data_IF_851396867004
#
_entry.id   IF_851396867004
#
_cell.length_a   1.000
_cell.length_b   1.000
_cell.length_c   1.000
_cell.angle_alpha   90.00
_cell.angle_beta   90.00
_cell.angle_gamma   90.00
#
_symmetry.space_group_name_H-M   'P 1'
#
loop_
_entity.id
_entity.type
_entity.pdbx_description
1 polymer ?
#
# COMPACT_ATOMS: atom_id res chain seq x y z
N UNK A 1 -13.44 -12.29 4.85
CA UNK A 1 -12.28 -11.80 3.24
C UNK A 1 -12.00 -12.97 2.63
N UNK A 2 -12.08 -14.20 3.85
CA UNK A 2 -10.86 -15.73 2.99
C UNK A 2 -12.48 -16.28 2.46
N UNK A 3 -13.51 -16.37 2.67
CA UNK A 3 -14.54 -17.19 1.14
C UNK A 3 -14.55 -16.52 0.32
N UNK A 4 -14.42 -15.10 0.05
CA UNK A 4 -14.88 -14.12 -1.03
C UNK A 4 -13.06 -14.03 -2.03
N UNK A 5 -11.25 -13.78 -1.28
CA UNK A 5 -10.51 -13.89 -1.60
C UNK A 5 -10.34 -15.27 -2.54
N UNK A 6 -10.59 -16.25 -1.93
CA UNK A 6 -10.36 -17.84 -2.87
C UNK A 6 -11.21 -17.75 -3.65
N UNK A 7 -12.14 -16.96 -4.60
CA UNK A 7 -12.68 -17.09 -5.25
C UNK A 7 -12.23 -16.11 -6.38
N UNK A 8 -11.77 -15.27 -5.85
CA UNK A 8 -11.29 -14.10 -6.89
C UNK A 8 -9.82 -14.60 -7.15
N UNK A 9 -9.09 -15.32 -6.34
CA UNK A 9 -7.46 -15.54 -6.50
C UNK A 9 -7.53 -16.44 -7.57
N UNK A 10 -8.02 -17.35 -7.73
CA UNK A 10 -8.44 -18.35 -9.01
C UNK A 10 -9.15 -17.80 -10.28
N UNK A 11 -9.22 -16.76 -10.34
CA UNK A 11 -9.25 -16.05 -11.48
C UNK A 11 -8.52 -16.00 -12.94
N UNK A 12 -8.41 -16.23 -13.97
CA UNK A 12 -7.37 -16.71 -14.56
C UNK A 12 -6.92 -14.95 -14.98
N UNK A 13 -7.39 -13.80 -15.48
CA UNK A 13 -7.46 -12.47 -16.00
C UNK A 13 -7.04 -11.97 -14.31
N UNK A 14 -5.92 -11.59 -14.35
CA UNK A 14 -5.77 -10.84 -13.02
C UNK A 14 -6.42 -9.49 -13.37
N UNK A 15 -6.47 -8.84 -14.27
CA UNK A 15 -7.70 -7.55 -14.06
C UNK A 15 -8.94 -8.29 -13.22
N UNK A 16 -9.91 -9.01 -13.64
CA UNK A 16 -10.85 -9.72 -12.59
C UNK A 16 -10.63 -9.84 -11.48
N UNK A 17 -9.51 -9.90 -10.83
CA UNK A 17 -8.84 -10.86 -9.37
C UNK A 17 -9.37 -9.66 -8.10
N UNK A 18 -9.87 -8.43 -8.47
CA UNK A 18 -10.25 -7.41 -7.63
C UNK A 18 -11.35 -7.78 -6.73
N UNK A 19 -11.72 -7.99 -5.87
CA UNK A 19 -13.08 -8.14 -5.14
C UNK A 19 -13.81 -6.75 -4.76
N UNK A 20 -14.60 -6.20 -5.47
CA UNK A 20 -15.53 -4.62 -5.41
C UNK A 20 -15.83 -5.22 -4.24
N UNK A 21 -16.93 -5.70 -4.05
CA UNK A 21 -17.57 -6.21 -2.61
C UNK A 21 -17.15 -6.06 -1.40
N UNK A 22 -15.98 -6.68 -1.68
CA UNK A 22 -15.29 -6.69 -0.36
C UNK A 22 -14.62 -5.43 -0.04
N UNK A 23 -14.68 -4.41 -0.76
CA UNK A 23 -14.03 -3.08 -0.79
C UNK A 23 -15.37 -2.41 -0.41
N UNK A 24 -16.69 -2.04 -0.82
CA UNK A 24 -17.49 -1.70 -0.30
C UNK A 24 -17.99 -1.99 0.72
N UNK A 25 -18.04 -3.33 1.39
CA UNK A 25 -17.99 -3.47 2.64
C UNK A 25 -16.98 -3.06 3.55
N UNK A 26 -15.93 -2.86 3.29
CA UNK A 26 -14.80 -2.60 4.10
C UNK A 26 -15.01 -0.73 4.27
N UNK A 27 -15.75 -0.13 3.38
CA UNK A 27 -15.91 1.54 2.93
C UNK A 27 -16.91 1.44 3.81
N UNK A 28 -18.11 0.54 4.05
CA UNK A 28 -19.44 0.75 4.48
C UNK A 28 -18.92 0.73 6.20
N UNK A 29 -18.02 0.26 6.64
CA UNK A 29 -17.17 -0.07 8.16
C UNK A 29 -15.85 0.61 8.41
N UNK A 30 -15.93 1.70 7.81
CA UNK A 30 -15.05 2.93 7.46
C UNK A 30 -13.23 2.17 7.63
N UNK A 31 -13.25 1.40 6.95
CA UNK A 31 -11.83 0.69 7.39
C UNK A 31 -11.06 1.07 6.21
N UNK A 32 -11.87 1.98 5.02
CA UNK A 32 -10.83 2.07 3.67
C UNK A 32 -10.38 3.75 3.95
N UNK A 33 -10.77 4.43 5.12
CA UNK A 33 -10.64 5.84 5.16
C UNK A 33 -10.64 6.12 6.65
N UNK A 34 -10.10 5.55 7.63
CA UNK A 34 -10.20 5.44 8.91
C UNK A 34 -8.97 6.59 9.22
N UNK A 35 -7.90 6.35 8.72
CA UNK A 35 -6.60 7.43 9.06
C UNK A 35 -6.78 9.09 8.10
N UNK A 36 -8.07 9.03 7.35
CA UNK A 36 -8.42 10.05 6.51
C UNK A 36 -8.38 11.24 8.47
N UNK A 37 -8.26 12.93 7.97
CA UNK A 37 -8.53 13.30 8.75
C UNK A 37 -9.84 13.46 9.72
N UNK A 38 -9.90 13.69 10.59
CA UNK A 38 -11.86 14.22 10.93
C UNK A 38 -12.17 15.00 10.64
N UNK A 39 -11.33 16.37 10.51
CA UNK A 39 -12.55 17.25 9.72
C UNK A 39 -13.25 16.82 8.25
N UNK A 40 -13.02 15.56 7.62
CA UNK A 40 -13.29 15.30 6.10
C UNK A 40 -14.46 13.80 6.76
N UNK A 41 -14.05 13.22 8.48
CA UNK A 41 -15.23 12.12 8.08
C UNK A 41 -14.20 11.04 8.33
N UNK A 42 -13.10 11.09 8.86
CA UNK A 42 -12.07 9.86 9.10
C UNK A 42 -12.46 10.11 10.52
N UNK A 43 -11.54 8.96 11.35
CA UNK A 43 -11.05 8.85 12.37
C UNK A 43 -9.89 9.66 13.22
N UNK A 44 -8.94 9.14 12.04
CA UNK A 44 -7.58 9.69 12.09
C UNK A 44 -7.13 8.78 13.10
N UNK A 45 -7.03 7.20 12.69
CA UNK A 45 -6.52 6.14 13.56
C UNK A 45 -4.68 6.45 14.02
N UNK A 46 -4.72 5.53 14.87
CA UNK A 46 -3.32 5.68 14.98
C UNK A 46 -2.58 4.33 14.44
N UNK A 47 -1.23 4.62 14.23
CA UNK A 47 -0.78 3.47 13.90
C UNK A 47 -1.21 2.24 14.14
N UNK A 48 -1.54 1.71 16.07
CA UNK A 48 -1.52 0.47 16.36
C UNK A 48 -2.92 0.07 15.48
N UNK A 49 -3.55 0.98 15.98
CA UNK A 49 -5.17 0.58 15.43
C UNK A 49 -5.08 0.31 13.77
N UNK A 50 -4.32 0.88 13.11
CA UNK A 50 -4.50 0.69 11.62
C UNK A 50 -3.27 -1.13 11.10
N UNK A 51 -2.36 -1.17 12.14
CA UNK A 51 -1.60 -2.40 12.12
C UNK A 51 -2.68 -3.98 12.51
N UNK A 52 -3.64 -3.83 13.48
CA UNK A 52 -4.36 -4.73 14.31
C UNK A 52 -5.44 -4.88 13.11
N UNK A 53 -6.08 -3.54 12.41
CA UNK A 53 -6.66 -3.90 11.69
C UNK A 53 -5.86 -4.93 10.01
N UNK A 54 -4.90 -3.83 9.89
CA UNK A 54 -4.08 -5.01 8.40
C UNK A 54 -3.91 -6.05 8.93
N UNK A 55 -3.02 -6.59 10.21
CA UNK A 55 -3.76 -7.98 10.73
C UNK A 55 -4.71 -8.74 10.68
N UNK A 56 -5.79 -8.37 10.91
CA UNK A 56 -6.60 -9.34 10.97
C UNK A 56 -7.59 -9.39 9.20
N UNK A 57 -7.63 -8.30 8.22
CA UNK A 57 -7.69 -8.34 6.86
C UNK A 57 -6.34 -8.96 6.23
N UNK A 58 -5.03 -9.22 6.86
CA UNK A 58 -4.06 -10.09 6.53
C UNK A 58 -4.19 -11.83 6.44
N UNK A 59 -5.30 -11.94 7.39
CA UNK A 59 -5.61 -13.41 8.31
C UNK A 59 -6.89 -14.00 6.83
N UNK A 60 -7.17 -12.73 6.16
CA UNK A 60 -8.07 -13.20 5.26
C UNK A 60 -7.40 -13.32 3.93
N UNK A 61 -6.81 -12.24 3.61
CA UNK A 61 -5.96 -12.25 2.44
C UNK A 61 -4.99 -10.79 3.01
N UNK A 62 -3.73 -11.23 2.32
CA UNK A 62 -2.73 -9.97 2.28
C UNK A 62 -2.94 -9.00 1.46
N UNK A 63 -3.13 -9.87 0.30
CA UNK A 63 -3.61 -8.82 -1.10
C UNK A 63 -4.73 -7.55 -1.02
N UNK A 64 -5.42 -8.15 -0.26
CA UNK A 64 -6.49 -6.98 -0.19
C UNK A 64 -6.27 -6.29 0.80
N UNK A 65 -5.87 -6.71 2.08
CA UNK A 65 -5.61 -5.92 3.14
C UNK A 65 -4.05 -5.31 2.99
N UNK A 66 -3.69 -5.14 1.91
CA UNK A 66 -2.40 -3.86 1.14
C UNK A 66 -3.38 -2.98 0.40
N UNK A 67 -4.31 -3.46 -0.10
CA UNK A 67 -5.28 -2.48 -0.59
C UNK A 67 -6.07 -1.63 0.51
N UNK A 68 -6.19 -1.96 1.53
CA UNK A 68 -6.95 -1.00 2.98
C UNK A 68 -5.83 -0.49 3.19
N UNK A 69 -4.72 -1.23 3.32
CA UNK A 69 -3.48 -0.51 4.32
C UNK A 69 -2.90 0.88 3.41
N UNK A 70 -3.18 0.72 1.84
CA UNK A 70 -2.36 2.03 1.17
C UNK A 70 -3.63 2.94 1.57
N UNK A 71 -5.04 2.77 1.18
CA UNK A 71 -5.93 3.71 1.53
C UNK A 71 -5.41 4.95 2.92
N UNK A 72 -4.99 4.01 3.94
CA UNK A 72 -5.34 4.52 4.96
C UNK A 72 -3.61 4.85 5.42
N UNK A 73 -2.89 4.74 4.60
CA UNK A 73 -1.70 5.66 4.42
C UNK A 73 -1.45 7.18 3.39
N UNK A 74 -2.19 6.51 2.77
CA UNK A 74 -2.44 7.74 1.40
C UNK A 74 -3.39 9.16 1.93
N UNK A 75 -4.58 8.41 2.77
CA UNK A 75 -5.56 9.72 3.22
C UNK A 75 -4.39 9.90 4.31
N UNK A 76 -4.06 9.32 5.35
CA UNK A 76 -3.26 10.29 6.25
C UNK A 76 -2.15 10.81 5.63
N UNK A 77 -1.39 10.80 4.69
CA UNK A 77 -0.21 11.54 3.51
C UNK A 77 -0.82 12.48 3.49
N UNK A 78 -1.88 12.36 2.76
CA UNK A 78 -2.71 13.51 1.70
C UNK A 78 -3.10 14.53 3.03
N UNK A 79 -3.84 14.36 4.24
CA UNK A 79 -4.20 14.44 5.35
C UNK A 79 -2.70 15.80 5.91
N UNK A 80 -1.29 15.15 5.74
CA UNK A 80 -0.55 15.88 5.97
C UNK A 80 0.49 17.00 5.13
N UNK A 81 -0.41 16.86 3.71
CA UNK A 81 0.61 17.46 2.63
C UNK A 81 0.00 18.07 2.04
N UNK A 82 -1.16 18.00 1.74
CA UNK A 82 -2.12 18.26 0.73
C UNK A 82 -2.87 20.12 1.21
N UNK A 83 -1.98 21.23 1.01
CA UNK A 83 -2.91 22.22 0.92
C UNK A 83 -4.75 22.43 1.01
N UNK A 84 -5.31 23.29 1.68
CA UNK A 84 -6.41 23.49 1.70
C UNK A 84 -7.18 23.33 0.57
N UNK A 85 -6.60 23.81 -0.50
CA UNK A 85 -7.78 23.78 -1.74
C UNK A 85 -7.59 22.31 -2.36
N UNK A 86 -6.51 21.76 -2.24
CA UNK A 86 -6.57 20.46 -3.03
C UNK A 86 -6.96 19.33 -1.71
N UNK A 87 -7.30 19.86 -0.67
CA UNK A 87 -7.79 19.00 0.15
C UNK A 87 -9.31 19.23 0.21
N UNK A 88 -10.04 20.12 0.27
CA UNK A 88 -11.43 20.32 -0.39
C UNK A 88 -12.26 20.00 -2.04
N UNK A 89 -10.66 19.28 -2.67
CA UNK A 89 -11.43 19.20 -4.01
C UNK A 89 -11.23 17.93 -3.70
N UNK A 90 -10.13 17.03 -3.16
CA UNK A 90 -10.15 15.48 -3.08
C UNK A 90 -10.58 14.40 -2.10
N UNK A 91 -10.43 15.51 -0.75
CA UNK A 91 -11.19 14.43 0.33
C UNK A 91 -12.96 13.82 0.34
N UNK A 92 -13.54 15.31 -0.32
CA UNK A 92 -15.02 14.56 -0.71
C UNK A 92 -15.17 13.24 -1.45
N UNK A 93 -14.40 13.54 -2.48
CA UNK A 93 -14.22 12.16 -3.48
C UNK A 93 -13.95 10.94 -3.42
N UNK A 94 -12.54 11.18 -2.29
CA UNK A 94 -12.10 9.87 -1.58
C UNK A 94 -13.46 9.12 -0.44
N UNK A 95 -14.29 9.95 0.31
CA UNK A 95 -14.87 9.89 1.40
C UNK A 95 -16.25 9.60 0.72
N UNK A 96 -16.96 10.33 -0.44
CA UNK A 96 -18.09 9.99 -0.49
C UNK A 96 -18.15 8.42 -1.50
N UNK A 97 -17.40 8.53 -2.45
CA UNK A 97 -17.27 7.43 -3.25
C UNK A 97 -16.58 5.93 -2.26
N UNK A 98 -17.43 4.72 -2.62
CA UNK A 98 -16.89 3.77 -1.39
C UNK A 98 -15.70 2.89 -2.38
N UNK A 99 -15.66 3.27 -3.52
CA UNK A 99 -14.92 2.62 -4.53
C UNK A 99 -13.72 3.89 -4.84
N UNK A 100 -13.83 4.43 -4.35
CA UNK A 100 -12.55 5.82 -4.59
C UNK A 100 -11.02 4.74 -3.87
N UNK A 101 -10.67 4.53 -4.81
CA UNK A 101 -9.22 4.12 -4.26
C UNK A 101 -8.01 5.38 -4.94
N UNK A 102 -6.80 5.44 -4.30
CA UNK A 102 -5.53 5.73 -4.47
C UNK A 102 -4.49 5.01 -4.81
N UNK A 103 -3.96 4.93 -6.17
CA UNK A 103 -2.39 4.48 -6.05
C UNK A 103 -1.60 5.44 -5.68
N UNK A 104 -0.25 4.88 -5.04
CA UNK A 104 1.17 5.48 -5.31
C UNK A 104 1.86 4.98 -6.38
N UNK A 105 2.42 5.92 -6.92
CA UNK A 105 3.40 5.41 -8.37
C UNK A 105 4.73 5.61 -8.35
N UNK A 106 5.85 4.81 -7.67
CA UNK A 106 7.13 4.81 -7.11
C UNK A 106 7.93 4.16 -8.37
N UNK A 107 7.38 2.87 -8.16
CA UNK A 107 8.67 2.16 -8.88
C UNK A 107 8.51 2.20 -9.97
N UNK A 108 9.47 1.83 -10.79
CA UNK A 108 10.05 1.62 -12.55
C UNK A 108 10.19 0.78 -12.31
N UNK A 109 10.37 -0.10 -13.98
CA UNK A 109 10.83 -0.93 -14.43
C UNK A 109 12.43 -0.92 -14.62
N UNK A 110 13.03 -0.20 -14.08
CA UNK A 110 14.95 0.07 -13.87
C UNK A 110 14.96 0.83 -12.78
N UNK A 111 13.97 0.48 -11.62
CA UNK A 111 14.15 1.33 -10.24
C UNK A 111 13.15 1.32 -9.33
N UNK A 112 13.85 0.34 -7.98
CA UNK A 112 12.74 0.51 -7.22
C UNK A 112 13.34 1.13 -5.88
N UNK A 113 13.74 0.10 -5.08
CA UNK A 113 14.88 0.09 -3.43
C UNK A 113 15.74 0.75 -3.80
N UNK A 114 16.42 1.74 -5.08
CA UNK A 114 17.75 2.32 -4.93
C UNK A 114 17.14 4.03 -5.27
N UNK A 115 15.65 4.01 -4.88
CA UNK A 115 15.15 5.76 -4.75
C UNK A 115 15.08 6.07 -3.46
N UNK A 116 15.15 4.42 -2.63
CA UNK A 116 15.69 4.85 -1.10
C UNK A 116 16.75 5.43 -0.44
N UNK A 117 17.41 4.92 -1.19
CA UNK A 117 19.14 4.82 -0.60
C UNK A 117 19.71 6.64 -1.53
N UNK A 118 20.61 6.85 -0.76
CA UNK A 118 21.18 7.89 -0.32
C UNK A 118 22.50 8.18 -1.53
N UNK A 119 22.38 7.99 -2.72
CA UNK A 119 22.50 7.94 -3.75
C UNK A 119 22.75 9.58 -3.87
N UNK A 120 24.22 10.08 -4.37
CA UNK A 120 24.50 11.28 -4.59
C UNK A 120 24.40 11.47 -5.93
N UNK A 121 24.83 10.59 -7.13
CA UNK A 121 25.09 11.26 -8.50
C UNK A 121 23.77 11.27 -9.06
N UNK A 122 23.77 12.23 -10.08
CA UNK A 122 22.48 12.98 -10.77
C UNK A 122 21.71 11.72 -11.81
N UNK A 123 20.65 11.43 -11.96
CA UNK A 123 20.04 10.88 -13.21
C UNK A 123 20.39 9.12 -12.58
N UNK A 124 20.62 8.96 -11.29
CA UNK A 124 20.43 7.54 -10.79
C UNK A 124 18.81 7.28 -10.59
N UNK A 125 18.37 6.08 -10.31
CA UNK A 125 17.76 5.56 -9.80
C UNK A 125 15.98 6.10 -10.69
N UNK A 126 15.69 7.05 -10.28
CA UNK A 126 14.11 7.63 -10.89
C UNK A 126 14.64 7.66 -12.07
N UNK A 127 13.31 7.60 -13.24
CA UNK A 127 13.50 7.97 -14.17
C UNK A 127 12.43 8.97 -15.14
N UNK A 128 11.00 8.67 -15.05
CA UNK A 128 9.68 9.26 -14.55
C UNK A 128 10.12 10.65 -14.43
N UNK A 129 9.91 11.86 -15.23
CA UNK A 129 10.17 12.91 -15.28
C UNK A 129 9.19 13.98 -15.68
N UNK A 130 8.60 15.32 -14.84
CA UNK A 130 7.97 16.00 -14.76
C UNK A 130 8.97 17.15 -15.14
N UNK A 131 7.99 18.14 -15.99
CA UNK A 131 8.84 19.88 -16.19
C UNK A 131 7.55 20.59 -15.94
N UNK A 132 7.83 21.81 -15.70
CA UNK A 132 7.00 22.96 -15.96
C UNK A 132 6.79 23.39 -17.13
N UNK A 133 5.55 23.54 -17.63
CA UNK A 133 5.11 24.38 -18.95
C UNK A 133 3.90 25.24 -18.22
N UNK A 134 4.71 26.80 -18.15
CA UNK A 134 2.93 27.19 -17.79
C UNK A 134 2.74 27.59 -16.61
N UNK A 135 1.58 27.34 -16.16
CA UNK A 135 0.49 26.71 -15.45
C UNK A 135 0.45 25.00 -15.11
N UNK A 136 1.13 24.35 -15.82
CA UNK A 136 0.92 22.86 -15.90
C UNK A 136 2.37 22.29 -15.40
N UNK A 137 2.20 21.32 -14.89
CA UNK A 137 3.62 20.15 -15.06
C UNK A 137 3.13 19.12 -16.32
N UNK A 138 4.26 18.64 -16.86
CA UNK A 138 3.90 17.63 -17.93
C UNK A 138 4.95 16.63 -17.21
N UNK A 139 4.31 15.40 -17.67
CA UNK A 139 4.54 14.29 -16.71
C UNK A 139 4.90 13.04 -17.78
N UNK A 140 6.01 12.74 -17.89
CA UNK A 140 6.46 11.31 -19.08
C UNK A 140 7.48 10.23 -17.97
N UNK A 141 7.13 9.10 -18.26
CA UNK A 141 7.66 7.58 -17.33
C UNK A 141 6.77 6.64 -17.75
N UNK A 142 7.51 5.41 -16.82
CA UNK A 142 6.62 4.36 -16.81
C UNK A 142 7.29 3.95 -15.04
N UNK A 143 5.69 3.66 -14.83
CA UNK A 143 5.85 3.18 -13.27
C UNK A 143 5.38 1.63 -13.21
N UNK A 144 5.83 0.78 -12.51
CA UNK A 144 6.16 0.02 -12.87
C UNK A 144 5.07 -1.51 -11.00
N UNK A 145 4.54 -2.05 -11.21
CA UNK A 145 4.08 -2.65 -10.07
C UNK A 145 3.56 -2.32 -9.08
N UNK A 146 2.59 -1.15 -9.54
CA UNK A 146 1.65 -0.41 -8.57
C UNK A 146 0.51 -0.93 -8.73
N UNK A 147 0.38 -0.96 -7.00
CA UNK A 147 -1.04 -1.75 -6.30
C UNK A 147 -2.21 -0.84 -6.07
N UNK A 148 -3.48 -1.19 -6.99
CA UNK A 148 -4.25 -0.67 -7.05
C UNK A 148 -4.09 0.14 -8.55
N UNK A 149 -2.79 0.23 -9.04
CA UNK A 149 -2.60 1.02 -10.44
C UNK A 149 -3.51 0.67 -11.58
N UNK A 150 -4.16 -0.18 -11.76
CA UNK A 150 -4.97 -0.61 -13.14
C UNK A 150 -6.55 -0.55 -12.14
N UNK A 151 -6.81 0.28 -11.18
CA UNK A 151 -8.05 0.31 -10.52
C UNK A 151 -8.59 1.75 -9.82
N UNK A 152 -7.40 2.12 -9.32
CA UNK A 152 -7.57 3.88 -8.66
C UNK A 152 -8.30 4.55 -9.48
N UNK A 153 -9.19 5.80 -8.89
CA UNK A 153 -9.13 6.51 -9.76
C UNK A 153 -8.63 8.19 -9.55
N UNK A 154 -7.71 7.96 -8.38
CA UNK A 154 -6.15 8.81 -8.72
C UNK A 154 -4.96 7.92 -8.15
N UNK A 155 -4.04 8.37 -9.49
CA UNK A 155 -2.48 8.03 -9.26
C UNK A 155 -2.06 9.07 -8.27
N UNK A 156 -1.39 8.76 -7.11
CA UNK A 156 0.03 9.89 -6.72
C UNK A 156 1.06 9.68 -7.14
N UNK A 157 2.31 10.30 -8.10
CA UNK A 157 3.00 9.95 -9.37
C UNK A 157 4.30 10.88 -9.03
N UNK A 158 5.18 9.67 -8.76
CA UNK A 158 6.47 10.38 -8.00
C UNK A 158 7.84 10.50 -9.25
N UNK A 159 7.55 11.79 -9.66
CA UNK A 159 8.82 12.15 -10.88
C UNK A 159 9.82 13.04 -10.52
N UNK A 160 10.86 12.98 -11.11
CA UNK A 160 12.08 14.09 -11.03
C UNK A 160 12.04 14.93 -11.61
N UNK A 161 11.98 16.03 -11.11
CA UNK A 161 11.58 17.48 -11.35
C UNK A 161 12.95 18.43 -11.75
N UNK A 162 14.30 17.59 -11.44
CA UNK A 162 15.47 18.27 -11.58
C UNK A 162 16.45 17.36 -11.87
N UNK A 163 17.10 17.09 -13.06
CA UNK A 163 17.91 16.09 -13.62
C UNK A 163 19.07 16.22 -13.20
N UNK A 164 19.64 17.37 -12.51
CA UNK A 164 20.97 17.24 -12.25
C UNK A 164 20.75 17.04 -10.89
N UNK A 165 20.12 16.84 -10.26
CA UNK A 165 20.11 16.72 -8.72
C UNK A 165 19.95 15.10 -8.27
N UNK A 166 20.62 14.82 -7.29
CA UNK A 166 20.31 13.18 -6.44
C UNK A 166 18.75 13.20 -6.54
N UNK A 167 18.50 12.02 -6.83
CA UNK A 167 17.46 11.30 -6.56
C UNK A 167 16.64 12.02 -5.27
N UNK A 168 17.42 12.36 -4.08
CA UNK A 168 16.94 12.11 -2.77
C UNK A 168 16.64 13.88 -2.50
N UNK A 169 16.92 14.60 -3.46
CA UNK A 169 16.51 16.11 -3.26
C UNK A 169 16.05 16.79 -5.36
N UNK A 170 15.46 15.56 -5.90
CA UNK A 170 14.80 16.09 -7.45
C UNK A 170 13.68 15.39 -7.75
N UNK A 171 12.94 14.96 -6.59
CA UNK A 171 11.93 13.55 -6.68
C UNK A 171 10.47 14.95 -5.87
N UNK A 172 9.12 15.38 -6.82
CA UNK A 172 8.39 15.51 -6.64
C UNK A 172 7.10 14.54 -6.65
N UNK A 173 5.84 14.88 -6.26
CA UNK A 173 5.08 13.93 -5.90
C UNK A 173 3.49 15.27 -6.79
N UNK A 174 2.76 14.26 -7.24
CA UNK A 174 1.69 15.06 -8.37
C UNK A 174 0.21 13.56 -8.24
N UNK A 175 -0.68 14.77 -8.12
CA UNK A 175 -2.00 14.24 -7.92
C UNK A 175 -2.39 14.13 -9.70
N UNK A 176 -2.79 12.99 -9.82
CA UNK A 176 -2.95 12.19 -11.52
C UNK A 176 -4.52 11.62 -11.13
N UNK A 177 -5.79 12.31 -11.17
CA UNK A 177 -6.69 11.82 -11.81
C UNK A 177 -7.09 11.01 -12.83
N UNK A 178 -7.31 9.76 -12.45
CA UNK A 178 -7.61 8.18 -13.64
C UNK A 178 -8.56 9.44 -14.94
N UNK A 179 -8.20 9.30 -16.09
CA UNK A 179 -8.74 9.43 -17.27
C UNK A 179 -7.95 10.80 -18.06
N UNK A 180 -7.13 11.37 -17.03
CA UNK A 180 -6.06 12.43 -17.96
C UNK A 180 -5.90 11.95 -19.17
N UNK A 181 -5.38 12.95 -20.08
CA UNK A 181 -4.66 12.36 -20.96
C UNK A 181 -3.61 12.09 -21.13
N UNK A 182 -3.19 11.08 -22.13
CA UNK A 182 -1.39 10.65 -22.04
C UNK A 182 -1.74 9.52 -20.58
N UNK A 183 -2.86 9.14 -19.97
CA UNK A 183 -2.35 8.03 -18.56
C UNK A 183 -3.33 7.39 -19.16
N UNK A 184 -2.35 6.09 -18.74
CA UNK A 184 -2.47 4.99 -19.68
C UNK A 184 -2.49 3.74 -18.22
N UNK A 185 -3.00 2.75 -18.59
CA UNK A 185 -2.94 1.09 -17.72
C UNK A 185 -2.07 0.46 -18.80
N UNK A 186 -1.21 0.16 -19.18
CA UNK A 186 -0.24 -0.39 -20.18
C UNK A 186 -0.74 -2.28 -19.90
N UNK A 187 -1.01 -2.89 -18.56
CA UNK A 187 -1.12 -4.15 -18.36
C UNK A 187 -1.38 -4.00 -16.99
N UNK A 188 -1.95 -5.27 -16.99
CA UNK A 188 -2.40 -6.39 -15.02
C UNK A 188 -1.55 -7.25 -15.15
N UNK A 189 -0.42 -6.87 -13.70
CA UNK A 189 0.59 -8.00 -13.51
C UNK A 189 0.01 -9.01 -12.97
N UNK A 190 0.45 -10.69 -13.72
CA UNK A 190 -0.10 -11.45 -13.25
C UNK A 190 0.85 -11.80 -12.10
N UNK A 191 0.59 -11.71 -10.91
CA UNK A 191 1.39 -11.91 -9.44
C UNK A 191 1.26 -13.74 -8.82
N UNK A 192 2.44 -13.97 -8.27
CA UNK A 192 2.35 -15.12 -7.89
C UNK A 192 1.63 -15.36 -6.43
N UNK A 193 1.11 -13.72 -5.83
CA UNK A 193 1.01 -14.12 -4.86
C UNK A 193 -0.28 -12.16 -4.54
N UNK A 194 -0.92 -12.58 -3.62
CA UNK A 194 -1.31 -11.05 -3.45
C UNK A 194 -2.14 -10.64 -4.77
N UNK A 195 -2.80 -11.42 -5.39
CA UNK A 195 -3.33 -10.94 -6.75
C UNK A 195 -4.32 -9.91 -6.51
N UNK A 196 -4.79 -9.83 -5.26
CA UNK A 196 -6.30 -8.93 -5.27
C UNK A 196 -6.52 -7.40 -4.97
N UNK A 197 -4.76 -7.18 -5.40
CA UNK A 197 -4.49 -6.10 -4.98
C UNK A 197 -4.45 -5.02 -6.30
N UNK A 198 -5.03 -5.39 -7.48
CA UNK A 198 -5.51 -4.81 -8.97
C UNK A 198 -3.75 -3.80 -9.35
N UNK A 199 -2.71 -4.67 -9.05
CA UNK A 199 -1.70 -4.52 -9.33
C UNK A 199 -1.36 -4.44 -11.04
N UNK A 200 -0.21 -3.07 -11.52
CA UNK A 200 -0.25 -2.69 -12.93
C UNK A 200 1.08 -2.19 -13.41
N UNK A 201 1.00 -2.14 -14.80
CA UNK A 201 2.10 -1.08 -15.41
C UNK A 201 1.48 0.11 -15.40
N UNK A 202 1.76 1.54 -15.40
CA UNK A 202 1.32 2.48 -15.64
C UNK A 202 2.28 3.37 -16.51
N UNK A 203 1.59 4.23 -17.63
CA UNK A 203 2.59 5.05 -18.70
C UNK A 203 1.70 6.42 -18.86
N UNK A 204 2.60 7.14 -18.88
CA UNK A 204 2.34 8.72 -18.71
C UNK A 204 3.49 9.12 -19.94
N UNK A 205 2.36 9.70 -20.52
CA UNK A 205 2.97 10.34 -21.92
C UNK A 205 2.43 11.84 -22.29
N UNK A 206 3.50 12.62 -22.30
CA UNK A 206 2.54 14.07 -21.97
C UNK A 206 1.68 14.45 -21.25
N UNK A 207 1.60 13.58 -19.99
CA UNK A 207 0.83 13.67 -18.91
C UNK A 207 0.84 15.29 -18.42
N UNK A 208 -0.83 16.00 -18.73
CA UNK A 208 -0.29 17.39 -18.01
C UNK A 208 -1.55 17.57 -16.93
N UNK A 209 -1.05 18.51 -15.94
CA UNK A 209 -1.70 18.38 -14.63
C UNK A 209 -1.48 19.63 -14.32
N UNK A 210 -2.58 20.36 -13.28
CA UNK A 210 -2.23 21.47 -12.97
C UNK A 210 -0.85 22.41 -12.23
N UNK A 211 -0.44 23.23 -11.97
CA UNK A 211 0.91 23.51 -10.75
C UNK A 211 -0.04 23.25 -9.63
N UNK A 212 -1.25 23.47 -9.27
CA UNK A 212 -2.33 22.83 -8.41
C UNK A 212 -2.47 21.70 -7.62
N UNK A 213 -1.75 20.68 -8.30
CA UNK A 213 -1.97 19.15 -8.23
C UNK A 213 -0.50 18.73 -7.77
N UNK A 214 0.27 19.53 -7.04
CA UNK A 214 2.02 19.45 -7.13
C UNK A 214 1.65 18.87 -5.38
N UNK A 215 2.40 18.34 -4.91
CA UNK A 215 1.74 17.99 -3.58
C UNK A 215 2.85 18.42 -2.45
N UNK A 216 2.48 19.51 -1.67
CA UNK A 216 3.90 19.71 -1.08
C UNK A 216 4.54 21.02 -2.07
N UNK A 217 5.92 20.93 -1.62
CA UNK A 217 6.93 21.61 -2.68
C UNK A 217 7.66 21.13 -3.33
N UNK A 218 8.11 21.20 -4.48
CA UNK A 218 9.40 20.58 -5.25
C UNK A 218 10.32 20.52 -5.59
N UNK A 219 10.57 18.85 -5.54
CA UNK A 219 11.91 18.40 -5.01
C UNK A 219 11.60 17.96 -3.49
N UNK A 220 10.57 17.94 -2.89
CA UNK A 220 10.64 17.79 -1.55
C UNK A 220 9.88 16.29 -0.91
N UNK A 221 9.44 15.83 -2.14
CA UNK A 221 9.07 14.61 -1.94
C UNK A 221 9.79 13.84 -1.54
N UNK A 222 11.10 13.57 -1.61
CA UNK A 222 12.10 12.40 -1.04
C UNK A 222 11.85 12.36 0.56
N UNK A 223 11.89 13.52 1.47
CA UNK A 223 12.51 13.92 2.34
C UNK A 223 10.34 12.91 3.46
N UNK A 224 9.38 13.47 3.03
CA UNK A 224 8.53 13.44 2.75
C UNK A 224 7.88 11.81 2.76
N UNK A 225 8.53 11.09 1.82
CA UNK A 225 8.55 9.83 1.49
C UNK A 225 8.99 8.42 2.38
N UNK A 226 10.26 8.97 3.59
CA UNK A 226 10.69 8.24 4.04
C UNK A 226 9.40 7.96 5.38
N UNK A 227 8.46 8.80 6.04
CA UNK A 227 7.85 8.40 7.27
C UNK A 227 6.74 7.76 6.33
N UNK A 228 6.04 8.45 5.20
CA UNK A 228 5.13 7.33 4.63
C UNK A 228 5.00 5.96 4.26
N UNK A 229 6.95 5.96 3.78
CA UNK A 229 7.30 4.41 3.56
C UNK A 229 7.83 3.35 4.78
N UNK A 230 7.94 4.54 6.20
CA UNK A 230 8.12 3.28 7.17
C UNK A 230 6.38 2.93 7.93
N UNK A 231 5.33 4.24 7.55
CA UNK A 231 4.21 2.78 8.15
C UNK A 231 3.62 1.90 7.14
N UNK A 232 4.15 2.28 5.81
CA UNK A 232 3.71 1.55 4.62
C UNK A 232 4.62 -0.21 4.60
N UNK A 233 6.18 -0.43 5.98
CA UNK A 233 6.33 -1.36 6.16
C UNK A 233 5.73 -1.92 7.52
N UNK A 234 5.40 -1.06 8.39
CA UNK A 234 4.64 -1.67 9.74
C UNK A 234 3.32 -2.34 9.14
N UNK A 235 2.26 -1.74 8.38
CA UNK A 235 0.82 -2.35 7.60
C UNK A 235 0.97 -3.53 7.09
N UNK A 236 2.48 -3.57 5.96
CA UNK A 236 2.66 -4.74 5.21
C UNK A 236 3.06 -6.09 6.07
N UNK A 237 4.12 -5.57 7.07
CA UNK A 237 4.50 -6.69 8.26
C UNK A 237 3.18 -7.27 8.83
N UNK A 238 2.55 -5.93 9.24
CA UNK A 238 0.99 -6.83 10.12
C UNK A 238 0.36 -7.54 9.21
N UNK A 239 0.06 -7.31 8.21
CA UNK A 239 -0.75 -8.65 7.04
C UNK A 239 0.12 -9.81 7.01
N UNK A 240 1.49 -9.63 6.57
CA UNK A 240 2.27 -11.00 6.66
C UNK A 240 1.61 -11.93 8.42
N UNK A 241 1.83 -11.08 9.41
CA UNK A 241 2.01 -11.75 10.20
C UNK A 241 -0.22 -12.26 10.45
N UNK A 242 -0.77 -11.40 10.14
CA UNK A 242 -1.98 -12.33 9.56
C UNK A 242 -2.02 -13.79 8.94
N UNK A 243 -2.02 -13.29 7.78
CA UNK A 243 -0.82 -15.01 7.21
C UNK A 243 -0.34 -15.61 7.86
N UNK A 244 0.59 -15.18 8.41
CA UNK A 244 1.64 -16.70 9.22
C UNK A 244 0.80 -17.08 10.58
N UNK A 245 -0.58 -16.11 11.00
CA UNK A 245 -1.10 -16.38 12.06
C UNK A 245 -2.62 -17.88 11.42
N UNK A 246 -2.94 -17.68 10.17
CA UNK A 246 -3.81 -18.20 9.38
C UNK A 246 -3.15 -19.28 9.56
N UNK A 247 -1.69 -19.33 8.70
CA UNK A 247 -0.92 -20.70 8.23
C UNK A 247 -0.77 -21.43 9.58
N UNK A 248 -0.57 -20.93 10.63
CA UNK A 248 -0.25 -21.82 11.92
C UNK A 248 -1.60 -22.57 12.39
N UNK A 249 -2.79 -21.65 12.74
CA UNK A 249 -4.27 -22.01 12.89
C UNK A 249 -4.58 -23.50 12.09
N UNK A 250 -4.41 -23.34 10.48
CA UNK A 250 -5.00 -24.33 9.76
C UNK A 250 -3.82 -25.76 10.09
N UNK A 251 -2.71 -25.19 10.08
CA UNK A 251 -1.34 -26.47 10.78
C UNK A 251 -1.67 -27.06 12.31
N UNK A 252 -1.87 -26.39 12.93
CA UNK A 252 -2.42 -27.70 14.51
C UNK A 252 -3.80 -27.90 14.23
N UNK A 253 -4.97 -26.99 13.69
CA UNK A 253 -5.89 -28.10 13.54
C UNK A 253 -6.06 -28.82 12.37
N UNK A 254 -4.86 -29.14 11.45
CA UNK A 254 -4.99 -30.44 10.62
C UNK A 254 -4.31 -31.28 11.28
N UNK A 255 -3.70 -31.07 12.28
CA UNK A 255 -2.55 -32.00 13.03
C UNK A 255 -3.09 -32.64 14.08
N UNK A 256 -4.14 -32.10 14.49
CA UNK A 256 -5.42 -32.82 15.56
C UNK A 256 -5.73 -33.63 14.61
N UNK A 257 -6.52 -33.65 13.96
CA UNK A 257 -7.08 -34.69 12.87
C UNK A 257 -6.54 -35.30 12.35
N UNK A 258 -5.32 -35.45 11.76
CA UNK A 258 -4.62 -36.26 11.05
C UNK A 258 -4.04 -37.41 12.01
N UNK A 259 -3.72 -38.95 11.64
CA UNK A 259 -3.68 -39.84 11.85
C UNK A 259 -1.97 -40.59 11.26
N UNK A 260 -1.61 -40.72 11.45
CA UNK A 260 -0.52 -41.41 10.84
C UNK A 260 0.68 -42.28 12.50
N UNK A 261 1.21 -42.78 12.17
CA UNK A 261 1.89 -43.79 12.95
C UNK A 261 1.04 -44.28 14.36
N UNK A 262 -0.30 -44.59 13.71
CA UNK A 262 -1.37 -44.80 14.94
C UNK A 262 -2.14 -44.07 16.17
N UNK A 263 -1.59 -42.68 16.01
CA UNK A 263 -2.19 -41.34 16.53
C UNK A 263 -1.95 -40.21 15.68
N UNK A 264 -2.87 -38.95 16.61
CA UNK A 264 -2.71 -37.82 15.97
C UNK A 264 -1.22 -37.28 15.49
N UNK A 265 -0.80 -36.86 14.62
CA UNK A 265 0.35 -36.13 13.86
C UNK A 265 0.80 -35.41 14.81
N UNK A 266 0.06 -34.50 15.70
CA UNK A 266 0.65 -33.14 16.86
C UNK A 266 0.99 -33.94 18.06
N UNK A 267 1.46 -35.42 18.06
CA UNK A 267 1.18 -35.69 19.40
C UNK A 267 2.59 -36.61 19.18
N UNK A 268 3.20 -36.56 17.90
CA UNK A 268 4.46 -36.44 17.62
C UNK A 268 5.45 -35.24 17.85
N UNK A 269 6.38 -35.51 18.79
CA UNK A 269 7.11 -34.61 19.23
C UNK A 269 7.92 -33.35 18.01
N UNK A 270 8.33 -33.98 16.87
CA UNK A 270 9.39 -33.38 15.56
C UNK A 270 7.85 -32.46 15.24
N UNK A 271 6.51 -33.20 15.47
CA UNK A 271 5.52 -31.98 14.83
C UNK A 271 5.37 -31.27 15.90
N UNK A 272 4.98 -31.53 17.28
CA UNK A 272 4.46 -30.70 18.48
C UNK A 272 5.42 -29.23 18.54
N UNK A 273 6.40 -29.58 17.99
CA UNK A 273 7.46 -28.74 18.57
C UNK A 273 7.29 -27.67 17.53
N UNK A 274 7.37 -27.92 16.10
CA UNK A 274 7.24 -26.91 15.44
C UNK A 274 6.01 -25.92 15.35
N UNK A 275 5.21 -26.73 15.33
CA UNK A 275 3.89 -25.92 15.91
C UNK A 275 3.94 -25.13 16.81
N UNK A 276 4.42 -25.36 18.19
CA UNK A 276 5.05 -24.33 19.03
C UNK A 276 6.20 -23.48 18.79
N UNK A 277 7.08 -23.78 17.66
CA UNK A 277 7.88 -22.56 17.00
C UNK A 277 7.13 -21.45 16.68
N UNK A 278 6.12 -21.99 15.69
CA UNK A 278 4.92 -21.75 14.89
C UNK A 278 4.17 -20.49 15.50
N UNK A 279 3.84 -20.66 16.86
CA UNK A 279 3.30 -20.22 18.13
C UNK A 279 4.12 -18.89 18.30
N UNK A 280 5.52 -19.33 19.17
CA UNK A 280 6.46 -18.55 19.77
C UNK A 280 6.75 -17.04 18.46
N UNK A 281 7.30 -17.59 17.25
CA UNK A 281 7.32 -16.73 16.21
C UNK A 281 6.49 -15.64 16.48
N UNK A 282 5.14 -15.77 15.95
CA UNK A 282 3.78 -15.09 15.65
C UNK A 282 4.05 -13.81 16.91
N UNK A 283 3.88 -15.13 18.02
CA UNK A 283 3.61 -13.75 19.48
C UNK A 283 4.76 -12.96 19.87
N UNK A 284 6.49 -13.48 18.94
CA UNK A 284 7.32 -12.67 19.31
C UNK A 284 7.65 -11.47 18.25
N UNK A 285 6.62 -11.47 16.90
CA UNK A 285 6.58 -10.57 15.87
C UNK A 285 5.39 -10.19 15.86
N UNK A 286 4.44 -9.99 16.54
CA UNK A 286 3.13 -9.42 16.98
C UNK A 286 3.63 -8.61 18.07
N UNK A 287 4.28 -9.02 19.34
CA UNK A 287 4.71 -8.13 20.39
C UNK A 287 5.64 -6.93 19.94
N UNK A 288 6.56 -7.44 19.08
CA UNK A 288 7.61 -5.97 18.61
C UNK A 288 6.77 -5.25 17.87
N UNK A 289 5.69 -5.40 17.12
CA UNK A 289 4.89 -4.66 16.03
C UNK A 289 4.57 -3.79 16.82
N UNK A 290 3.70 -3.96 17.69
CA UNK A 290 2.85 -3.34 18.29
C UNK A 290 3.59 -2.54 19.20
N UNK A 291 4.74 -3.21 19.95
CA UNK A 291 5.83 -2.18 20.64
C UNK A 291 5.73 -0.82 19.42
N UNK A 292 6.61 -1.18 18.56
CA UNK A 292 6.98 -0.15 17.51
C UNK A 292 6.14 0.77 17.12
N UNK A 293 4.67 0.03 16.67
CA UNK A 293 3.62 1.42 16.61
C UNK A 293 3.01 2.34 17.71
N UNK A 294 3.29 1.69 19.15
CA UNK A 294 3.51 2.19 20.33
C UNK A 294 4.10 3.81 19.96
N UNK A 295 5.67 3.38 20.04
CA UNK A 295 6.48 3.76 20.40
C UNK A 295 6.08 5.59 18.92
N UNK A 296 5.43 4.40 17.58
CA UNK A 296 5.30 5.52 16.73
C UNK A 296 4.52 6.44 17.14
N UNK A 297 3.28 6.25 17.47
CA UNK A 297 1.97 7.00 18.25
C UNK A 297 2.42 7.85 19.04
N UNK A 298 3.08 7.25 19.96
CA UNK A 298 3.18 8.43 21.63
C UNK A 298 4.54 8.90 21.41
N UNK A 299 5.40 8.63 20.28
CA UNK A 299 6.90 9.46 19.94
C UNK A 299 7.88 9.50 21.33
N UNK A 300 7.72 8.37 22.20
CA UNK A 300 8.70 7.73 23.23
C UNK A 300 9.85 7.12 22.76
N UNK A 301 11.12 7.88 22.87
CA UNK A 301 12.42 7.22 22.40
C UNK A 301 12.21 6.13 23.99
N UNK A 302 12.76 4.81 22.96
CA UNK A 302 13.47 3.69 23.91
C UNK A 302 14.64 3.44 23.34
#
# INVERSE_FOLDING_TARGET
>A
VRPVAAIYDKKVNPKDCFPWELLKKASALGLRTCAAPKKWGGDDTDMLTRMIICEELGSGDSGFSTIISIMMKTCHMLGLYLNEEQQKEFFPKIMEDDTYLVATAVTEPDSSTDIHLPYDEPGVAMKTFAHRDGNEYVINGVKHFISAGGIAKLCIVYARTDKNKPVTQAVSGFLVPRGTPGFQVAGFHDMLGKRLQGNAELVFQDVRVPVGYLIGEENKMASTRMEVWAESILTTLAAGLGEARTCYEETRDYATIRVQGGKPIIEHPSIGCRIVDMYFNIEAARTLLWKVAWTWDTKEDY
#
